data_IF_610309597315
#
_entry.id   IF_610309597315
#
_cell.length_a   1.000
_cell.length_b   1.000
_cell.length_c   1.000
_cell.angle_alpha   90.00
_cell.angle_beta   90.00
_cell.angle_gamma   90.00
#
_symmetry.space_group_name_H-M   'P 1'
#
loop_
_entity.id
_entity.type
_entity.pdbx_description
1 polymer ?
#
# COMPACT_ATOMS: atom_id res chain seq x y z
N UNK A 1 29.50 64.32 -37.53
CA UNK A 1 29.29 62.87 -37.75
C UNK A 1 29.18 62.66 -36.16
N UNK A 2 28.06 62.17 -35.21
CA UNK A 2 28.14 61.84 -33.65
C UNK A 2 27.97 60.63 -33.69
N UNK A 3 28.34 59.45 -33.13
CA UNK A 3 28.29 57.77 -32.63
C UNK A 3 27.17 57.79 -31.97
N UNK A 4 26.56 56.61 -32.63
CA UNK A 4 25.28 55.66 -32.12
C UNK A 4 25.85 55.06 -30.67
N UNK A 5 25.26 55.12 -29.31
CA UNK A 5 24.84 54.17 -28.66
C UNK A 5 23.89 52.99 -28.40
N UNK A 6 24.54 52.05 -28.66
CA UNK A 6 24.37 50.88 -28.48
C UNK A 6 23.85 50.28 -26.94
N UNK A 7 22.57 50.81 -27.11
CA UNK A 7 21.88 50.59 -25.25
C UNK A 7 22.08 48.57 -25.39
N UNK A 8 22.33 47.75 -24.88
CA UNK A 8 21.71 46.79 -24.49
C UNK A 8 21.09 46.26 -23.66
N UNK A 9 19.88 45.94 -24.08
CA UNK A 9 18.88 45.54 -22.65
C UNK A 9 19.56 44.50 -21.91
N UNK A 10 19.12 44.72 -20.17
CA UNK A 10 19.14 43.90 -19.59
C UNK A 10 18.54 42.74 -19.64
N UNK A 11 19.61 41.42 -19.36
CA UNK A 11 19.37 40.64 -19.18
C UNK A 11 18.42 39.95 -17.95
N UNK A 12 17.18 39.78 -18.04
CA UNK A 12 16.58 39.49 -16.82
C UNK A 12 16.94 38.07 -16.64
N UNK A 13 17.55 37.03 -16.01
CA UNK A 13 17.96 36.09 -15.85
C UNK A 13 16.70 35.73 -14.55
N UNK A 14 16.11 35.04 -15.40
CA UNK A 14 14.24 34.86 -14.41
C UNK A 14 15.25 33.50 -14.02
N UNK A 15 15.65 33.50 -12.44
CA UNK A 15 15.94 32.53 -11.71
C UNK A 15 14.54 31.98 -11.27
N UNK A 16 14.50 30.96 -11.74
CA UNK A 16 13.07 29.11 -11.43
C UNK A 16 14.23 28.71 -10.58
N UNK A 17 13.25 29.76 -9.30
CA UNK A 17 13.45 28.52 -7.88
C UNK A 17 12.12 27.79 -8.04
N UNK A 18 13.01 26.32 -8.72
CA UNK A 18 12.47 25.22 -8.25
C UNK A 18 12.71 24.96 -6.81
N UNK A 19 11.46 25.02 -6.19
CA UNK A 19 10.76 24.59 -5.46
C UNK A 19 10.96 22.81 -4.99
N UNK A 20 12.30 22.53 -4.28
CA UNK A 20 12.24 21.22 -4.68
C UNK A 20 11.01 20.43 -3.73
N UNK A 21 9.57 20.16 -4.56
CA UNK A 21 8.96 19.22 -4.53
C UNK A 21 9.65 17.53 -4.31
N UNK A 22 9.64 17.43 -3.40
CA UNK A 22 9.74 15.88 -3.14
C UNK A 22 8.83 15.33 -4.43
N UNK A 23 9.90 14.61 -5.54
CA UNK A 23 8.90 13.73 -6.27
C UNK A 23 8.35 12.48 -5.82
N UNK A 24 7.23 11.94 -5.87
CA UNK A 24 7.00 11.22 -5.50
C UNK A 24 7.82 9.69 -5.77
N UNK A 25 7.91 8.80 -4.94
CA UNK A 25 8.76 7.30 -4.81
C UNK A 25 8.19 6.66 -6.38
N UNK A 26 9.35 6.46 -6.86
CA UNK A 26 8.96 5.81 -8.01
C UNK A 26 9.15 4.36 -7.95
N UNK A 27 8.76 3.11 -8.96
CA UNK A 27 9.17 1.65 -8.69
C UNK A 27 10.23 1.48 -9.10
N UNK A 28 10.84 2.19 -9.85
CA UNK A 28 12.65 2.02 -9.95
C UNK A 28 13.42 2.26 -8.37
N UNK A 29 12.96 3.47 -7.97
CA UNK A 29 13.79 4.09 -6.79
C UNK A 29 13.29 2.66 -5.45
N UNK A 30 12.09 2.61 -5.49
CA UNK A 30 11.73 1.49 -4.55
C UNK A 30 12.37 -0.11 -4.91
N UNK A 31 12.78 -0.44 -5.93
CA UNK A 31 13.63 -1.46 -6.19
C UNK A 31 15.48 -1.08 -5.80
N UNK A 32 15.58 -0.13 -6.06
CA UNK A 32 17.32 0.34 -5.65
C UNK A 32 17.06 0.12 -4.23
N UNK A 33 16.23 0.72 -3.16
CA UNK A 33 16.37 0.45 -1.87
C UNK A 33 16.64 -0.82 -1.28
N UNK A 34 16.62 -1.83 -2.16
CA UNK A 34 17.09 -3.14 -1.30
C UNK A 34 18.81 -3.43 -1.92
N UNK A 35 19.35 -2.93 -2.92
CA UNK A 35 21.00 -2.61 -2.79
C UNK A 35 21.47 -1.88 -2.26
N UNK A 36 20.51 -1.01 -1.79
CA UNK A 36 20.69 -0.05 -0.76
C UNK A 36 20.67 -0.66 0.55
N UNK A 37 20.77 -1.32 1.06
CA UNK A 37 20.13 -2.08 2.67
C UNK A 37 18.97 -1.10 3.38
N UNK A 38 18.55 -0.42 2.15
CA UNK A 38 17.23 0.31 2.98
C UNK A 38 16.33 -0.08 3.03
N UNK A 39 15.38 -0.41 4.68
CA UNK A 39 14.52 -1.36 4.92
C UNK A 39 13.28 -0.51 4.54
N UNK A 40 12.16 -1.11 3.94
CA UNK A 40 10.90 -0.55 3.02
C UNK A 40 9.67 -0.27 4.55
N UNK A 41 9.11 0.43 4.51
CA UNK A 41 8.28 0.43 5.33
C UNK A 41 7.18 0.82 4.81
N UNK A 42 6.01 0.12 4.74
CA UNK A 42 4.52 0.07 4.35
C UNK A 42 3.65 0.14 5.13
N UNK A 43 2.28 0.85 5.10
CA UNK A 43 1.13 0.40 5.70
C UNK A 43 0.13 0.57 4.63
N UNK A 44 -1.33 0.15 4.81
CA UNK A 44 -2.20 -0.01 4.27
C UNK A 44 -2.89 1.06 4.34
N UNK A 45 -3.64 2.13 3.77
CA UNK A 45 -4.33 3.18 4.55
C UNK A 45 -5.88 3.27 3.02
N UNK A 46 -6.57 3.33 3.47
CA UNK A 46 -7.90 3.67 2.86
C UNK A 46 -9.06 4.61 2.98
N UNK A 47 -8.28 6.01 3.15
CA UNK A 47 -9.03 6.99 2.57
C UNK A 47 -8.00 8.51 3.07
N UNK A 48 -9.06 9.45 2.62
CA UNK A 48 -7.46 10.98 2.36
C UNK A 48 -6.99 11.09 3.89
N UNK A 49 -7.49 11.17 4.93
CA UNK A 49 -6.70 11.80 6.22
C UNK A 49 -5.66 11.08 6.55
N UNK A 50 -5.88 9.36 6.25
CA UNK A 50 -5.16 8.43 7.15
C UNK A 50 -3.71 8.44 6.36
N UNK A 51 -4.14 8.57 5.21
CA UNK A 51 -3.16 8.53 3.77
C UNK A 51 -2.02 9.47 3.83
N UNK A 52 -3.26 10.77 4.11
CA UNK A 52 -1.55 11.98 4.79
C UNK A 52 -0.83 11.63 5.33
N UNK A 53 -1.40 11.67 6.62
CA UNK A 53 -0.54 11.31 7.63
C UNK A 53 0.08 10.39 7.54
N UNK A 54 -0.07 9.34 7.18
CA UNK A 54 0.73 8.02 6.55
C UNK A 54 2.26 8.95 5.92
N UNK A 55 1.98 9.37 4.48
CA UNK A 55 2.77 10.03 3.68
C UNK A 55 3.93 11.14 4.16
N UNK A 56 3.28 11.70 5.26
CA UNK A 56 4.16 12.78 5.97
C UNK A 56 4.64 12.30 7.35
N UNK A 57 4.30 10.84 7.80
CA UNK A 57 5.00 10.30 8.85
C UNK A 57 6.33 9.36 7.97
N UNK A 58 6.41 9.48 6.41
CA UNK A 58 8.08 9.13 5.57
C UNK A 58 7.74 7.91 5.32
N UNK A 59 6.68 7.05 5.45
CA UNK A 59 6.49 5.08 5.16
C UNK A 59 6.69 5.60 3.23
N UNK A 60 7.43 4.79 2.90
CA UNK A 60 8.20 4.68 1.33
C UNK A 60 6.69 3.80 0.24
N UNK A 61 5.89 3.25 1.46
CA UNK A 61 4.68 2.43 0.29
C UNK A 61 3.43 2.64 1.20
N UNK A 62 2.19 2.93 0.50
CA UNK A 62 1.20 2.91 1.30
C UNK A 62 0.17 2.05 -0.07
N UNK A 63 -0.33 0.92 0.83
CA UNK A 63 -1.05 -0.01 -0.18
C UNK A 63 -2.62 0.32 0.28
N UNK A 64 -3.83 0.54 -0.80
CA UNK A 64 -5.34 0.05 -0.78
C UNK A 64 -5.19 -1.39 -0.84
N UNK A 65 -5.60 -1.82 0.00
CA UNK A 65 -5.23 -3.26 -0.07
C UNK A 65 -6.64 -3.55 -0.01
N UNK A 66 -7.15 -4.59 -0.50
CA UNK A 66 -8.53 -5.94 -0.58
C UNK A 66 -9.34 -5.61 0.82
N UNK A 67 -8.24 -5.93 2.06
CA UNK A 67 -8.60 -5.85 3.28
C UNK A 67 -9.40 -4.95 3.67
N UNK A 68 -9.76 -3.92 3.26
CA UNK A 68 -10.59 -2.93 3.21
C UNK A 68 -12.03 -3.72 3.29
N UNK A 69 -12.16 -4.57 2.41
CA UNK A 69 -13.45 -5.69 2.80
C UNK A 69 -13.45 -5.77 4.58
N UNK A 70 -12.54 -6.25 5.35
CA UNK A 70 -12.86 -6.77 6.59
C UNK A 70 -12.61 -5.40 7.37
N UNK A 71 -11.65 -4.30 7.57
CA UNK A 71 -11.07 -3.31 8.70
C UNK A 71 -12.28 -2.45 8.59
N UNK A 72 -12.72 -1.89 6.77
CA UNK A 72 -13.55 -1.07 6.82
C UNK A 72 -14.97 -1.18 6.67
N UNK A 73 -15.44 -2.23 5.66
CA UNK A 73 -16.75 -2.64 5.40
C UNK A 73 -17.57 -3.98 5.86
N UNK A 74 -16.38 -4.18 7.48
CA UNK A 74 -16.89 -5.57 8.02
C UNK A 74 -17.20 -6.83 7.66
N UNK A 75 -17.16 -6.89 6.98
CA UNK A 75 -17.19 -8.37 5.58
C UNK A 75 -16.05 -8.99 6.91
N UNK A 76 -16.58 -10.47 6.74
CA UNK A 76 -15.54 -11.70 6.98
C UNK A 76 -14.21 -11.77 6.64
N UNK A 77 -14.10 -11.58 5.22
CA UNK A 77 -13.16 -11.64 4.23
C UNK A 77 -13.12 -10.66 3.40
N UNK A 78 -11.85 -11.50 2.81
CA UNK A 78 -11.64 -9.63 1.66
C UNK A 78 -12.34 -10.36 0.11
N UNK A 79 -13.03 -11.07 0.17
CA UNK A 79 -13.86 -11.68 -1.29
C UNK A 79 -15.22 -10.56 -1.96
N UNK A 80 -15.48 -9.67 -0.79
CA UNK A 80 -16.59 -9.35 -1.41
C UNK A 80 -16.47 -7.86 -1.70
N UNK A 81 -15.41 -7.17 -1.92
CA UNK A 81 -15.00 -6.33 -2.04
C UNK A 81 -15.00 -6.10 -3.87
N UNK A 82 -15.71 -5.25 -3.96
CA UNK A 82 -15.60 -4.69 -6.11
C UNK A 82 -14.48 -3.75 -6.17
N UNK A 83 -13.82 -4.09 -7.74
CA UNK A 83 -12.56 -3.36 -8.64
C UNK A 83 -13.17 -1.76 -8.43
N UNK A 84 -14.85 -1.63 -8.30
CA UNK A 84 -15.47 -0.41 -8.20
C UNK A 84 -14.88 0.54 -7.06
N UNK A 85 -15.01 -0.47 -6.22
CA UNK A 85 -14.68 -0.02 -4.18
C UNK A 85 -13.64 -0.06 -4.09
N UNK A 86 -12.65 -0.68 -4.64
CA UNK A 86 -11.41 -0.72 -4.25
C UNK A 86 -10.60 0.61 -5.05
N UNK A 87 -10.99 0.97 -6.34
CA UNK A 87 -10.86 2.43 -7.12
C UNK A 87 -11.49 3.51 -5.99
N UNK A 88 -12.58 3.09 -5.62
CA UNK A 88 -13.44 4.52 -4.75
C UNK A 88 -12.48 4.76 -3.53
N UNK A 89 -11.93 3.88 -2.72
CA UNK A 89 -10.79 4.34 -2.18
C UNK A 89 -8.93 4.43 -2.40
N UNK A 90 -8.76 3.64 -3.37
CA UNK A 90 -7.57 4.12 -4.37
C UNK A 90 -7.71 5.84 -4.71
N UNK A 91 -8.54 6.18 -5.29
CA UNK A 91 -8.61 7.39 -5.28
C UNK A 91 -8.47 8.61 -4.85
N UNK A 92 -8.56 8.31 -3.37
CA UNK A 92 -9.01 8.99 -2.21
C UNK A 92 -7.36 9.45 -1.57
N UNK A 93 -6.87 7.84 -1.51
CA UNK A 93 -5.34 7.94 -0.74
C UNK A 93 -4.63 8.22 -1.97
N UNK A 94 -4.80 8.21 -3.18
CA UNK A 94 -3.87 8.72 -4.68
C UNK A 94 -3.84 10.14 -4.93
N UNK A 95 -4.96 10.71 -4.09
CA UNK A 95 -4.70 12.50 -3.97
C UNK A 95 -4.41 12.11 -2.68
N UNK A 96 -4.50 12.03 -1.48
CA UNK A 96 -3.55 12.74 -0.92
C UNK A 96 -2.19 12.23 -0.57
N UNK A 97 -2.05 11.08 -1.08
CA UNK A 97 -0.07 11.01 -0.94
C UNK A 97 0.60 11.80 -2.38
N UNK A 98 1.74 12.32 -1.73
CA UNK A 98 2.88 13.23 -2.43
C UNK A 98 3.90 12.45 -2.30
N UNK A 99 4.32 11.51 -1.47
CA UNK A 99 5.94 11.17 -1.80
C UNK A 99 6.23 9.62 -1.74
N UNK A 100 4.68 9.23 -1.31
CA UNK A 100 5.10 7.42 -0.92
C UNK A 100 4.99 6.76 -2.21
N UNK A 101 5.47 5.47 -2.56
CA UNK A 101 4.89 5.12 -3.74
C UNK A 101 3.44 4.37 -3.24
N UNK A 102 2.35 4.40 -4.14
CA UNK A 102 0.86 3.80 -4.34
C UNK A 102 0.60 2.58 -4.61
N UNK A 103 0.26 1.69 -3.96
CA UNK A 103 0.13 0.16 -4.91
C UNK A 103 -1.10 0.23 -4.13
N UNK A 104 -2.32 -0.56 -5.64
CA UNK A 104 -3.36 -1.05 -5.33
C UNK A 104 -3.91 -2.03 -5.43
N UNK A 105 -4.63 -3.33 -4.54
CA UNK A 105 -4.79 -4.41 -4.60
C UNK A 105 -5.76 -4.74 -5.89
N UNK A 106 -5.37 -5.77 -6.61
CA UNK A 106 -5.87 -6.48 -7.75
C UNK A 106 -7.43 -7.18 -6.56
N UNK A 107 -9.02 -7.01 -6.61
CA UNK A 107 -9.66 -7.90 -5.60
C UNK A 107 -10.17 -9.13 -6.29
N UNK A 108 -10.52 -9.91 -5.66
CA UNK A 108 -11.00 -11.22 -6.31
C UNK A 108 -12.19 -11.08 -7.20
N UNK A 109 -12.52 -11.78 -8.00
CA UNK A 109 -11.01 -12.19 -9.25
C UNK A 109 -10.75 -11.85 -10.47
N UNK A 110 -10.46 -10.08 -9.84
CA UNK A 110 -9.85 -9.66 -11.47
C UNK A 110 -8.92 -9.97 -12.34
N UNK A 111 -7.65 -10.70 -11.51
CA UNK A 111 -6.51 -10.99 -11.67
C UNK A 111 -6.77 -12.51 -12.54
N UNK A 112 -7.94 -13.68 -11.77
CA UNK A 112 -8.28 -14.69 -12.22
C UNK A 112 -8.89 -14.95 -13.72
N UNK A 113 -9.38 -13.99 -14.49
CA UNK A 113 -10.09 -13.91 -15.51
C UNK A 113 -9.70 -14.06 -16.98
N UNK A 114 -7.76 -14.21 -16.89
CA UNK A 114 -7.61 -14.24 -17.89
C UNK A 114 -6.48 -12.99 -17.81
N UNK A 115 -5.25 -13.12 -19.02
CA UNK A 115 -4.08 -11.73 -18.78
C UNK A 115 -5.01 -10.45 -19.66
N UNK A 116 -5.81 -10.42 -20.46
CA UNK A 116 -6.89 -9.40 -21.15
C UNK A 116 -7.76 -8.88 -20.24
N UNK A 117 -8.82 -9.28 -19.48
CA UNK A 117 -9.35 -9.18 -18.21
C UNK A 117 -8.47 -8.62 -17.02
N UNK A 118 -7.63 -9.08 -16.43
CA UNK A 118 -6.53 -8.51 -15.87
C UNK A 118 -5.81 -7.35 -16.06
N UNK A 119 -5.51 -7.14 -17.29
CA UNK A 119 -5.10 -5.48 -18.00
C UNK A 119 -5.90 -4.73 -18.02
N UNK A 120 -7.46 -5.12 -18.54
CA UNK A 120 -8.65 -4.27 -18.34
C UNK A 120 -8.43 -3.52 -16.82
N UNK A 121 -9.13 -4.71 -15.76
CA UNK A 121 -8.93 -3.90 -14.41
C UNK A 121 -7.83 -3.35 -13.69
N UNK A 122 -6.29 -3.61 -13.87
CA UNK A 122 -5.48 -2.63 -13.52
C UNK A 122 -5.42 -1.68 -14.40
N UNK A 123 -5.55 -1.48 -15.54
CA UNK A 123 -5.43 -0.63 -16.31
C UNK A 123 -6.53 0.54 -15.89
N UNK A 124 -8.30 0.24 -15.42
CA UNK A 124 -8.36 0.94 -14.47
C UNK A 124 -8.05 1.55 -13.15
N UNK A 125 -7.30 0.84 -12.50
CA UNK A 125 -7.14 1.10 -11.12
C UNK A 125 -6.08 2.33 -12.00
N UNK A 126 -5.09 2.23 -12.59
CA UNK A 126 -4.00 3.61 -12.80
C UNK A 126 -4.63 4.67 -13.78
N UNK A 127 -5.68 4.53 -14.63
CA UNK A 127 -6.13 5.96 -15.05
C UNK A 127 -7.54 6.50 -14.20
N UNK A 128 -7.75 5.55 -13.26
CA UNK A 128 -8.92 6.40 -12.35
C UNK A 128 -8.41 6.58 -10.99
N UNK A 129 -7.21 6.38 -10.93
CA UNK A 129 -6.44 7.12 -9.17
C UNK A 129 -4.99 7.52 -9.89
N UNK A 130 -4.67 8.17 -8.90
CA UNK A 130 -3.16 8.57 -9.19
C UNK A 130 -2.75 7.05 -8.31
N UNK A 131 -2.84 6.18 -8.16
CA UNK A 131 -1.77 4.90 -8.10
C UNK A 131 -0.64 4.46 -8.97
N UNK A 132 -0.01 3.86 -8.67
CA UNK A 132 1.48 3.98 -9.63
C UNK A 132 1.81 2.53 -9.91
N UNK A 133 0.94 1.49 -9.34
CA UNK A 133 1.25 0.09 -9.69
C UNK A 133 0.05 -0.82 -8.92
N UNK A 134 -0.04 -1.85 -9.11
CA UNK A 134 -1.19 -2.95 -8.70
C UNK A 134 -0.59 -3.96 -7.81
N UNK A 135 -1.30 -4.51 -6.87
CA UNK A 135 -0.79 -5.76 -6.34
C UNK A 135 -1.66 -7.12 -7.01
N UNK A 136 -1.31 -8.57 -6.74
CA UNK A 136 -1.64 -9.40 -7.19
C UNK A 136 -1.72 -10.71 -6.32
N UNK A 137 -2.34 -11.64 -5.57
CA UNK A 137 -2.16 -12.76 -4.82
C UNK A 137 -1.82 -13.88 -5.89
N UNK A 138 -0.44 -14.51 -5.90
CA UNK A 138 -0.18 -15.65 -6.70
C UNK A 138 1.29 -15.24 -6.99
N UNK A 139 1.55 -16.84 -7.22
CA UNK A 139 3.30 -16.95 -7.71
C UNK A 139 3.48 -17.47 -8.94
N UNK A 140 3.73 -19.03 -9.31
CA UNK A 140 4.11 -19.48 -10.42
C UNK A 140 3.03 -19.70 -10.80
N UNK A 141 1.65 -19.83 -10.61
CA UNK A 141 0.41 -20.13 -10.83
C UNK A 141 -0.12 -18.70 -11.97
N UNK A 142 0.51 -17.38 -11.31
CA UNK A 142 -0.10 -16.18 -12.20
C UNK A 142 1.08 -15.71 -12.90
N UNK A 143 2.25 -16.37 -12.75
CA UNK A 143 3.41 -15.81 -14.05
C UNK A 143 3.02 -15.13 -15.17
N UNK A 144 1.93 -15.84 -15.54
CA UNK A 144 1.74 -15.25 -17.05
C UNK A 144 0.37 -13.99 -17.36
N UNK A 145 -0.51 -13.80 -15.93
CA UNK A 145 -0.77 -12.71 -15.98
C UNK A 145 -0.07 -11.23 -15.27
N UNK A 146 0.97 -11.80 -14.66
CA UNK A 146 2.00 -10.85 -13.98
C UNK A 146 2.86 -10.17 -15.70
N UNK A 147 3.54 -11.65 -16.22
CA UNK A 147 4.08 -10.84 -17.11
C UNK A 147 3.34 -10.22 -18.26
N UNK A 148 2.04 -10.38 -18.90
CA UNK A 148 1.11 -9.88 -19.34
C UNK A 148 1.10 -7.97 -18.73
N UNK A 149 0.46 -8.32 -17.60
CA UNK A 149 0.49 -6.93 -16.93
C UNK A 149 1.84 -5.93 -16.82
N UNK A 150 3.00 -6.30 -16.95
CA UNK A 150 4.25 -5.78 -17.17
C UNK A 150 4.43 -5.76 -18.46
N UNK A 151 4.13 -6.20 -19.18
CA UNK A 151 4.52 -5.92 -20.65
C UNK A 151 3.58 -4.84 -21.10
N UNK A 152 2.05 -5.26 -20.64
CA UNK A 152 1.55 -3.32 -21.07
C UNK A 152 1.74 -2.29 -20.07
N UNK A 153 2.67 -2.53 -19.64
CA UNK A 153 3.89 -1.13 -18.98
C UNK A 153 2.85 -0.95 -17.47
N UNK A 154 2.07 -2.08 -16.99
CA UNK A 154 2.05 -2.01 -15.41
C UNK A 154 2.87 -2.43 -14.46
N UNK A 155 3.08 -1.88 -13.48
CA UNK A 155 3.90 -2.45 -12.48
C UNK A 155 3.28 -3.11 -11.40
N UNK A 156 3.73 -4.61 -11.12
CA UNK A 156 3.56 -5.14 -10.26
C UNK A 156 3.88 -5.98 -9.07
N UNK A 157 3.45 -5.75 -7.98
CA UNK A 157 3.53 -6.58 -6.42
C UNK A 157 3.25 -8.02 -6.70
N UNK A 158 3.73 -9.11 -6.34
CA UNK A 158 3.27 -10.01 -6.29
C UNK A 158 3.37 -10.64 -4.60
N UNK A 159 1.92 -11.72 -4.50
CA UNK A 159 1.97 -11.73 -2.87
C UNK A 159 1.96 -13.42 -2.72
N UNK A 160 2.73 -13.91 -2.11
CA UNK A 160 2.70 -15.23 -2.08
C UNK A 160 3.24 -15.25 -0.21
N UNK A 161 2.82 -16.90 0.00
CA UNK A 161 2.28 -17.34 1.21
C UNK A 161 1.11 -17.28 1.74
N UNK A 162 0.49 -17.14 2.58
CA UNK A 162 -0.67 -16.98 2.81
C UNK A 162 -1.30 -15.55 2.16
N UNK A 163 -2.47 -16.52 1.06
CA UNK A 163 -3.65 -15.49 0.27
C UNK A 163 -4.99 -15.35 1.05
N UNK A 164 -5.34 -14.13 1.27
CA UNK A 164 -6.47 -14.14 1.67
C UNK A 164 -8.00 -14.40 0.55
N UNK A 165 -7.71 -14.12 -0.60
CA UNK A 165 -8.53 -14.06 -1.98
C UNK A 165 -8.67 -16.12 -1.94
N UNK A 166 -7.47 -16.45 -1.48
CA UNK A 166 -7.55 -17.84 -1.31
C UNK A 166 -7.94 -18.88 -0.08
N UNK A 167 -8.79 -18.06 0.99
CA UNK A 167 -9.25 -18.44 2.50
C UNK A 167 -9.97 -20.06 2.19
N UNK A 168 -10.98 -19.85 1.19
CA UNK A 168 -11.68 -21.34 1.45
C UNK A 168 -11.10 -22.32 0.92
N UNK A 169 -10.06 -22.35 -0.07
CA UNK A 169 -8.86 -23.23 -0.81
C UNK A 169 -8.46 -23.59 0.54
N UNK A 170 -7.65 -22.58 1.18
CA UNK A 170 -6.85 -22.75 2.24
C UNK A 170 -7.43 -23.41 3.56
N UNK A 171 -9.00 -23.57 3.42
CA UNK A 171 -9.30 -24.00 4.81
C UNK A 171 -9.18 -22.88 6.06
N UNK A 172 -8.83 -21.72 6.00
CA UNK A 172 -8.72 -20.18 6.55
C UNK A 172 -7.23 -19.72 6.33
N UNK A 173 -6.98 -18.60 7.39
CA UNK A 173 -5.58 -18.06 7.49
C UNK A 173 -4.62 -19.20 8.25
N UNK A 174 -4.11 -19.34 7.70
CA UNK A 174 -2.83 -20.71 7.75
C UNK A 174 -1.45 -20.33 7.40
N UNK A 175 -0.31 -20.07 8.50
CA UNK A 175 0.84 -20.28 7.84
C UNK A 175 1.07 -20.91 6.40
N UNK A 176 2.24 -20.59 5.79
CA UNK A 176 2.22 -21.65 4.64
C UNK A 176 3.87 -21.94 5.08
N UNK A 177 4.01 -23.37 4.58
CA UNK A 177 5.31 -23.99 5.34
C UNK A 177 6.00 -24.62 4.30
N UNK A 178 5.46 -25.28 3.26
CA UNK A 178 6.08 -25.77 1.63
C UNK A 178 7.11 -24.82 1.21
N UNK A 179 8.07 -24.83 1.67
CA UNK A 179 9.25 -24.38 1.29
C UNK A 179 9.79 -24.06 -0.70
N UNK A 180 9.17 -25.39 -1.07
CA UNK A 180 9.79 -25.71 -1.93
C UNK A 180 8.59 -25.02 -3.25
N UNK A 181 7.47 -24.42 -2.75
CA UNK A 181 6.62 -24.06 -3.54
C UNK A 181 6.82 -22.29 -3.28
N UNK A 182 7.12 -22.24 -2.24
CA UNK A 182 6.92 -20.62 -1.26
C UNK A 182 8.34 -20.15 -2.59
N UNK A 183 9.36 -20.50 -2.33
CA UNK A 183 10.72 -20.07 -3.29
C UNK A 183 10.14 -20.34 -5.00
N UNK A 184 10.11 -21.12 -4.96
CA UNK A 184 9.05 -21.63 -6.56
C UNK A 184 8.42 -19.96 -6.97
N UNK A 185 7.50 -19.98 -6.06
CA UNK A 185 6.45 -18.86 -6.00
C UNK A 185 6.90 -17.50 -6.44
N UNK A 186 8.20 -17.20 -5.43
CA UNK A 186 8.76 -16.00 -5.45
C UNK A 186 9.38 -15.84 -6.29
N UNK A 187 10.22 -17.13 -7.14
CA UNK A 187 11.55 -16.88 -8.48
C UNK A 187 10.18 -16.47 -9.52
N UNK A 188 9.34 -17.56 -9.64
CA UNK A 188 8.46 -17.28 -10.85
C UNK A 188 7.60 -15.69 -10.99
N UNK A 189 7.51 -15.22 -10.11
CA UNK A 189 6.94 -14.24 -9.56
C UNK A 189 7.71 -12.84 -10.05
N UNK A 190 9.12 -12.71 -9.75
CA UNK A 190 9.99 -12.29 -10.38
C UNK A 190 10.69 -12.07 -11.73
N UNK A 191 10.82 -13.46 -12.20
CA UNK A 191 10.83 -14.12 -13.61
C UNK A 191 9.98 -13.35 -14.75
N UNK A 192 8.65 -13.37 -14.16
CA UNK A 192 7.64 -12.76 -14.55
C UNK A 192 7.66 -11.26 -14.78
N UNK A 193 8.46 -10.44 -14.23
CA UNK A 193 8.37 -9.22 -14.25
C UNK A 193 8.15 -8.33 -13.08
N UNK A 194 7.24 -8.97 -12.08
CA UNK A 194 7.45 -8.75 -10.48
C UNK A 194 8.48 -7.46 -9.82
N UNK A 195 7.70 -6.25 -9.33
CA UNK A 195 8.82 -5.52 -9.16
C UNK A 195 9.22 -5.16 -8.04
N UNK A 196 8.46 -6.25 -6.91
CA UNK A 196 8.84 -6.71 -5.24
C UNK A 196 7.58 -7.74 -5.17
N UNK A 197 7.70 -8.61 -3.81
CA UNK A 197 7.06 -9.26 -3.71
C UNK A 197 6.93 -9.28 -2.15
N UNK A 198 5.68 -9.55 -1.71
CA UNK A 198 4.64 -9.70 -0.75
C UNK A 198 4.80 -10.97 0.01
N UNK A 199 5.38 -11.31 1.44
CA UNK A 199 5.73 -12.81 1.90
C UNK A 199 4.85 -12.68 3.47
N UNK A 200 3.42 -13.45 3.38
CA UNK A 200 2.48 -13.16 3.81
C UNK A 200 2.24 -14.81 5.23
N UNK A 201 2.78 -14.47 5.67
CA UNK A 201 2.42 -15.29 7.35
C UNK A 201 3.37 -17.11 6.76
N UNK A 202 4.46 -16.88 6.68
CA UNK A 202 5.16 -18.11 6.26
C UNK A 202 6.56 -18.19 7.39
N UNK A 203 7.71 -19.25 7.36
CA UNK A 203 8.62 -19.15 8.60
C UNK A 203 9.56 -18.02 7.87
N UNK A 204 9.82 -17.36 9.25
CA UNK A 204 11.32 -16.75 9.20
C UNK A 204 12.29 -17.38 8.57
N UNK A 205 12.59 -18.18 8.46
CA UNK A 205 13.81 -19.07 7.39
C UNK A 205 13.81 -19.14 6.04
N UNK A 206 12.17 -19.59 5.98
CA UNK A 206 12.00 -19.75 4.53
C UNK A 206 11.95 -18.02 3.92
N UNK A 207 11.46 -17.18 4.58
CA UNK A 207 11.46 -15.92 3.98
C UNK A 207 13.07 -15.36 4.12
N UNK A 208 14.05 -15.39 4.76
CA UNK A 208 15.25 -15.34 4.34
C UNK A 208 16.00 -16.27 3.53
N UNK A 209 15.44 -17.12 3.33
CA UNK A 209 16.16 -17.57 1.98
C UNK A 209 15.32 -17.10 0.98
N UNK A 210 14.00 -16.76 0.93
CA UNK A 210 13.50 -16.03 -0.30
C UNK A 210 14.12 -14.67 -0.45
N UNK A 211 14.66 -14.03 0.10
CA UNK A 211 14.86 -12.60 0.25
C UNK A 211 16.05 -12.33 -0.60
N UNK A 212 16.93 -13.77 0.03
CA UNK A 212 18.50 -13.50 -0.46
C UNK A 212 18.25 -14.41 -1.95
N UNK A 213 17.44 -15.01 -2.79
CA UNK A 213 17.37 -15.83 -3.67
C UNK A 213 16.86 -14.64 -4.80
N UNK A 214 16.30 -13.79 -4.46
CA UNK A 214 15.37 -12.67 -5.35
C UNK A 214 16.25 -11.61 -5.54
N UNK A 215 16.42 -10.72 -6.22
CA UNK A 215 16.80 -9.82 -6.78
C UNK A 215 16.09 -8.60 -6.41
N UNK A 216 14.51 -8.91 -6.16
CA UNK A 216 13.34 -8.04 -6.05
C UNK A 216 13.23 -7.64 -4.60
N UNK A 217 12.88 -6.99 -3.84
CA UNK A 217 12.40 -6.59 -2.60
C UNK A 217 11.39 -6.96 -1.92
N UNK A 218 11.42 -7.62 -1.02
CA UNK A 218 10.87 -8.37 -0.40
C UNK A 218 9.73 -7.81 0.98
N UNK A 219 8.71 -7.69 1.15
CA UNK A 219 7.57 -6.98 2.08
C UNK A 219 7.48 -7.90 2.84
N UNK A 220 7.69 -8.08 3.97
CA UNK A 220 6.91 -8.96 4.81
C UNK A 220 5.93 -8.70 5.74
N UNK A 221 5.21 -9.45 6.04
CA UNK A 221 3.69 -9.50 6.97
C UNK A 221 3.65 -10.93 7.53
N UNK A 222 4.29 -10.55 8.78
CA UNK A 222 4.13 -12.77 10.01
C UNK A 222 4.98 -13.24 8.93
N UNK A 223 6.62 -13.09 8.88
CA UNK A 223 7.44 -13.85 7.90
C UNK A 223 8.72 -13.15 8.49
N UNK A 224 8.80 -12.28 9.64
CA UNK A 224 9.93 -12.37 10.18
C UNK A 224 10.60 -10.85 10.01
N UNK A 225 11.97 -10.66 10.36
CA UNK A 225 12.61 -9.74 10.32
C UNK A 225 13.72 -9.35 8.89
N UNK A 226 13.87 -10.35 8.57
CA UNK A 226 14.90 -10.28 7.39
C UNK A 226 14.75 -10.25 6.16
N UNK A 227 13.17 -9.49 6.07
CA UNK A 227 12.48 -9.70 4.51
C UNK A 227 13.53 -7.70 4.55
N UNK A 228 13.50 -7.04 3.08
CA UNK A 228 13.88 -6.09 2.77
C UNK A 228 12.69 -5.07 3.57
N UNK A 229 11.55 -5.21 3.66
CA UNK A 229 10.60 -4.06 4.15
C UNK A 229 9.47 -4.95 4.97
N UNK A 230 8.73 -4.67 5.33
CA UNK A 230 7.41 -4.65 6.01
C UNK A 230 6.48 -4.05 5.99
N UNK A 231 4.99 -4.70 6.16
CA UNK A 231 3.70 -3.98 5.98
C UNK A 231 2.94 -4.64 6.85
N UNK A 232 1.97 -3.63 7.37
CA UNK A 232 0.97 -4.00 8.34
C UNK A 232 -0.38 -2.83 7.80
N UNK A 233 -1.64 -3.86 8.49
CA UNK A 233 -3.12 -2.80 8.27
C UNK A 233 -2.53 -1.61 9.43
N UNK A 234 -2.88 -0.64 8.62
CA UNK A 234 -2.68 0.60 9.38
C UNK A 234 -4.04 0.56 10.89
N UNK A 235 -5.23 -0.32 10.52
CA UNK A 235 -6.37 0.05 11.51
C UNK A 235 -5.44 -1.07 12.85
N UNK A 236 -5.01 -2.55 12.11
CA UNK A 236 -4.13 -3.04 13.37
C UNK A 236 -2.93 -2.15 14.29
N UNK A 237 -1.97 -2.08 13.57
CA UNK A 237 -0.85 -0.73 13.79
C UNK A 237 -1.41 -0.13 15.07
N UNK A 238 -2.74 0.68 14.67
CA UNK A 238 -3.06 2.13 15.38
C UNK A 238 -4.26 1.31 16.75
N UNK A 239 -4.30 0.12 16.82
CA UNK A 239 -5.12 -0.44 17.38
C UNK A 239 -6.88 -0.20 17.33
N UNK A 240 -7.40 -0.08 16.23
CA UNK A 240 -8.50 0.34 16.27
C UNK A 240 -9.33 -0.77 15.94
N UNK A 241 -8.72 -2.10 15.24
CA UNK A 241 -9.44 -3.08 14.84
C UNK A 241 -9.62 -3.70 16.46
N UNK A 242 -10.97 -4.40 16.06
CA UNK A 242 -11.57 -4.88 17.09
C UNK A 242 -11.54 -7.05 16.63
N UNK A 243 -11.80 -7.90 17.89
CA UNK A 243 -11.50 -8.67 17.78
C UNK A 243 -9.88 -9.79 17.86
N UNK A 244 -10.14 -10.77 17.11
CA UNK A 244 -9.06 -10.97 17.02
C UNK A 244 -8.22 -10.76 16.15
N UNK A 245 -6.49 -10.41 17.01
CA UNK A 245 -5.42 -9.94 16.64
C UNK A 245 -4.22 -10.72 16.15
N UNK A 246 -3.81 -10.69 15.10
CA UNK A 246 -2.92 -11.98 14.47
C UNK A 246 -1.47 -12.02 15.66
N UNK A 247 -1.15 -12.87 15.77
CA UNK A 247 0.68 -12.97 16.76
C UNK A 247 1.30 -11.68 16.07
N UNK A 248 1.66 -11.68 14.32
CA UNK A 248 2.27 -11.03 14.07
C UNK A 248 2.39 -9.46 14.03
N UNK A 249 1.09 -9.00 14.69
CA UNK A 249 0.39 -7.52 14.88
C UNK A 249 1.53 -7.08 16.11
N UNK A 250 1.87 -6.26 16.01
CA UNK A 250 2.42 -5.35 17.23
C UNK A 250 1.50 -4.03 17.10
N UNK A 251 0.62 -3.75 17.85
CA UNK A 251 0.26 -2.06 18.19
C UNK A 251 0.43 -1.10 18.79
N UNK A 252 0.82 -0.18 17.90
CA UNK A 252 1.72 0.89 18.31
C UNK A 252 0.86 2.01 19.22
N UNK A 253 -0.15 1.88 18.69
CA UNK A 253 -1.24 2.67 19.72
C UNK A 253 -2.60 1.89 20.05
N UNK A 254 -3.55 2.49 20.83
CA UNK A 254 -4.81 1.80 21.51
C UNK A 254 -5.63 3.40 20.60
N UNK A 255 -6.15 3.28 19.85
CA UNK A 255 -7.20 4.36 19.22
C UNK A 255 -8.59 4.09 19.74
N UNK A 256 -8.70 2.77 19.63
CA UNK A 256 -10.36 2.24 20.04
C UNK A 256 -10.47 2.93 21.94
N UNK A 257 -9.67 2.94 22.41
CA UNK A 257 -9.77 3.35 23.44
C UNK A 257 -10.13 4.77 23.59
N UNK A 258 -9.25 5.50 22.98
CA UNK A 258 -9.17 6.69 23.03
C UNK A 258 -10.57 7.09 22.00
N UNK A 259 -10.40 6.81 21.05
CA UNK A 259 -12.42 7.47 20.50
C UNK A 259 -13.36 7.21 21.35
N UNK A 260 -13.48 5.93 22.02
CA UNK A 260 -14.61 5.52 22.59
C UNK A 260 -14.68 6.72 23.99
N UNK A 261 -13.79 6.99 24.92
CA UNK A 261 -13.52 7.99 25.48
C UNK A 261 -13.96 9.14 25.23
N UNK A 262 -12.92 9.34 24.03
CA UNK A 262 -13.51 10.65 23.46
C UNK A 262 -14.94 10.52 23.21
N UNK A 263 -15.76 9.82 22.75
CA UNK A 263 -17.19 9.50 22.25
C UNK A 263 -18.21 9.86 23.76
N UNK A 264 -17.44 8.88 24.64
CA UNK A 264 -18.10 9.00 25.95
C UNK A 264 -18.08 10.16 26.23
N UNK A 265 -17.45 11.06 26.68
CA UNK A 265 -16.83 12.20 27.21
C UNK A 265 -18.10 13.83 26.58
N UNK A 266 -17.79 13.43 25.23
CA UNK A 266 -18.63 14.26 24.48
C UNK A 266 -20.28 14.23 24.65
N UNK A 267 -20.62 12.58 24.95
CA UNK A 267 -21.97 12.30 24.77
C UNK A 267 -22.95 13.21 26.54
N UNK A 268 -21.31 12.68 27.33
CA UNK A 268 -21.77 12.92 28.59
C UNK A 268 -22.10 14.37 28.85
N UNK A 269 -20.88 15.49 28.38
CA UNK A 269 -21.14 16.73 28.49
C UNK A 269 -22.03 17.51 27.16
N UNK A 270 -23.27 16.78 26.38
CA UNK A 270 -24.04 17.40 25.94
C UNK A 270 -25.22 16.96 26.50
N UNK A 271 -25.24 15.55 27.45
CA UNK A 271 -26.09 15.45 28.67
C UNK A 271 -26.69 16.55 29.76
N UNK A 272 -25.43 16.76 30.49
CA UNK A 272 -25.41 17.69 31.31
C UNK A 272 -25.39 19.40 30.91
N UNK A 273 -25.19 19.57 29.61
CA UNK A 273 -25.84 20.57 29.53
C UNK A 273 -24.72 21.55 29.31
N UNK A 274 -23.16 21.06 29.52
CA UNK A 274 -21.57 21.63 29.72
C UNK A 274 -21.11 21.93 28.03
N UNK A 275 -21.98 21.46 27.08
CA UNK A 275 -21.03 21.49 25.91
C UNK A 275 -22.58 22.37 24.84
N UNK A 276 -22.19 22.69 23.81
CA UNK A 276 -21.61 23.94 23.66
C UNK A 276 -21.14 25.06 24.72
N UNK A 277 -19.77 25.16 25.32
CA UNK A 277 -19.48 26.40 26.14
C UNK A 277 -19.87 27.76 25.33
N UNK A 278 -19.41 28.54 26.14
CA UNK A 278 -19.40 30.03 25.66
C UNK A 278 -18.26 30.25 24.35
N UNK A 279 -17.13 29.69 24.43
CA UNK A 279 -16.23 29.43 23.49
C UNK A 279 -16.62 28.84 22.43
N UNK A 280 -17.58 27.84 21.99
CA UNK A 280 -17.94 27.63 20.81
C UNK A 280 -19.49 28.07 20.34
N UNK A 281 -19.93 28.87 21.10
CA UNK A 281 -21.20 29.89 20.60
C UNK A 281 -21.02 30.89 19.74
N UNK A 282 -21.79 30.73 18.89
CA UNK A 282 -21.86 32.28 18.05
C UNK A 282 -22.36 33.32 19.03
N UNK A 283 -21.86 34.57 18.80
CA UNK A 283 -23.07 35.66 19.26
C UNK A 283 -23.45 36.51 18.41
#
# INVERSE_FOLDING_TARGET
>A
MPRAWLLNPPVFCIQIHMSSTKSRLTVPKFQAMKVEEHKITMLTAYDYPTAELLDQAGVEGILVGDTVSEVVQGHANTLPVTLDEIIYHAEMVGRAVQQALVVVDMPFPSNHLGVTRAIESAGRILKETRCQAVKLEGGAEQAEVIAGLVGAGIPVMAHVGLRPQSVHRLGGYKVQRDEQQLLADATAAEAAGAFAVVLECIPASIADKITRTIEVPTIGIGAGVNCDGQILVVNDLLGISGGYVPRFVKKYADLRTTISGAVTQFRNEVREGTFPADEQTFK
#
